data_IF_181474421377
#
_entry.id   IF_181474421377
#
_cell.length_a   1.000
_cell.length_b   1.000
_cell.length_c   1.000
_cell.angle_alpha   90.00
_cell.angle_beta   90.00
_cell.angle_gamma   90.00
#
_symmetry.space_group_name_H-M   'P 1'
#
loop_
_entity.id
_entity.type
_entity.pdbx_description
1 polymer ?
#
# COMPACT_ATOMS: atom_id res chain seq x y z
N UNK A 1 21.01 -0.91 5.67
CA UNK A 1 19.11 -0.92 4.87
C UNK A 1 18.77 0.51 4.97
N UNK A 2 18.84 1.46 3.61
CA UNK A 2 18.26 2.41 3.79
C UNK A 2 16.85 2.77 3.36
N UNK A 3 16.16 3.09 3.72
CA UNK A 3 14.65 3.26 3.90
C UNK A 3 14.06 4.47 3.60
N UNK A 4 13.33 4.71 2.17
CA UNK A 4 12.82 5.95 2.05
C UNK A 4 11.06 5.59 2.36
N UNK A 5 10.46 6.89 3.15
CA UNK A 5 9.26 7.13 3.59
C UNK A 5 8.65 8.15 3.00
N UNK A 6 7.82 7.37 2.46
CA UNK A 6 6.25 8.28 1.58
C UNK A 6 4.92 8.01 2.16
N UNK A 7 4.41 9.10 2.53
CA UNK A 7 2.96 9.12 2.31
C UNK A 7 2.37 10.11 1.78
N UNK A 8 0.90 9.95 1.93
CA UNK A 8 -0.37 11.08 1.73
C UNK A 8 0.49 11.85 0.14
N UNK A 9 0.65 10.87 -0.43
CA UNK A 9 0.48 11.32 -1.88
C UNK A 9 -0.65 12.36 -2.35
N UNK A 10 -2.03 11.44 -2.06
CA UNK A 10 -3.83 11.97 -2.72
C UNK A 10 -3.44 12.19 -4.39
N UNK A 11 -3.37 11.44 -4.65
CA UNK A 11 -3.54 11.67 -6.38
C UNK A 11 -4.66 11.25 -6.53
N UNK A 12 -5.10 12.63 -7.67
CA UNK A 12 -6.70 13.00 -7.33
C UNK A 12 -6.51 14.66 -7.14
N UNK A 13 -8.08 14.83 -6.82
CA UNK A 13 -8.33 16.34 -6.41
C UNK A 13 -7.05 17.18 -5.79
N UNK A 14 -6.53 16.23 -4.56
CA UNK A 14 -5.79 17.18 -3.47
C UNK A 14 -4.67 16.41 -4.02
N UNK A 15 -3.76 16.38 -5.10
CA UNK A 15 -2.75 15.61 -5.47
C UNK A 15 -1.96 16.80 -5.47
N UNK A 16 -0.87 16.76 -4.70
CA UNK A 16 0.32 18.61 -4.85
C UNK A 16 -0.04 18.81 -6.52
N UNK A 17 0.45 20.26 -6.64
CA UNK A 17 0.57 20.16 -8.41
C UNK A 17 1.25 21.07 -9.10
N UNK A 18 3.01 20.38 -8.49
CA UNK A 18 4.23 20.54 -9.21
C UNK A 18 4.31 19.05 -9.90
N UNK A 19 5.55 19.02 -10.28
CA UNK A 19 5.58 18.08 -11.48
C UNK A 19 5.98 16.47 -10.58
N UNK A 20 5.33 15.76 -11.00
CA UNK A 20 5.24 14.58 -10.73
C UNK A 20 7.14 13.52 -10.76
N UNK A 21 7.35 14.06 -12.05
CA UNK A 21 8.91 13.71 -12.23
C UNK A 21 9.96 14.67 -11.54
N UNK A 22 9.54 15.97 -11.25
CA UNK A 22 10.66 16.51 -10.39
C UNK A 22 11.07 16.17 -8.99
N UNK A 23 9.70 15.96 -8.62
CA UNK A 23 9.48 14.64 -7.16
C UNK A 23 9.94 13.12 -7.42
N UNK A 24 9.80 12.37 -8.30
CA UNK A 24 10.23 11.40 -8.20
C UNK A 24 12.35 11.30 -8.27
N UNK A 25 12.75 12.19 -9.48
CA UNK A 25 14.10 12.51 -9.68
C UNK A 25 14.94 12.57 -8.37
N UNK A 26 13.99 13.70 -7.41
CA UNK A 26 14.82 14.47 -6.33
C UNK A 26 14.37 13.10 -5.36
N UNK A 27 13.64 11.93 -5.37
CA UNK A 27 13.44 10.67 -4.35
C UNK A 27 14.70 9.71 -4.95
N UNK A 28 14.73 9.44 -6.12
CA UNK A 28 15.49 8.51 -6.86
C UNK A 28 17.26 9.08 -5.95
N UNK A 29 17.33 10.21 -5.96
CA UNK A 29 18.82 10.60 -5.17
C UNK A 29 19.14 10.14 -4.06
N UNK A 30 18.63 9.33 -3.61
CA UNK A 30 18.38 8.83 -2.13
C UNK A 30 18.95 6.96 -2.48
N UNK A 31 18.90 6.76 -3.36
CA UNK A 31 19.22 5.42 -3.85
C UNK A 31 18.85 4.27 -2.59
N UNK A 32 17.68 4.52 -2.20
CA UNK A 32 17.31 3.98 -0.95
C UNK A 32 17.01 2.60 -1.38
N UNK A 33 16.91 1.62 -0.19
CA UNK A 33 16.74 0.06 -0.41
C UNK A 33 15.57 -0.45 -0.38
N UNK A 34 14.58 0.35 0.32
CA UNK A 34 13.89 -0.21 0.68
C UNK A 34 12.61 1.43 0.70
N UNK A 35 11.31 1.46 -0.06
CA UNK A 35 10.30 2.32 0.13
C UNK A 35 9.04 2.10 1.17
N UNK A 36 8.61 2.75 2.09
CA UNK A 36 7.19 2.75 2.27
C UNK A 36 6.26 3.64 1.65
N UNK A 37 5.25 3.68 1.32
CA UNK A 37 4.13 4.09 1.02
C UNK A 37 2.77 3.75 1.93
N UNK A 38 3.12 4.53 3.07
CA UNK A 38 2.33 4.35 4.27
C UNK A 38 0.92 4.90 4.49
N UNK A 39 0.18 5.19 2.88
CA UNK A 39 -0.97 4.73 2.77
C UNK A 39 -1.34 6.59 2.72
N UNK A 40 -2.85 6.83 1.97
CA UNK A 40 -3.46 8.04 1.18
C UNK A 40 -2.54 8.69 0.30
N UNK A 41 -2.72 7.21 -0.36
CA UNK A 41 -2.08 7.16 -1.98
C UNK A 41 -3.31 8.03 -2.85
N UNK A 42 -4.27 7.51 -2.60
CA UNK A 42 -5.42 8.51 -3.49
C UNK A 42 -6.19 9.47 -2.55
N UNK A 43 -6.99 10.65 -3.52
CA UNK A 43 -8.10 11.24 -3.04
C UNK A 43 -9.16 10.81 -2.59
N UNK A 44 -9.85 10.01 -3.17
CA UNK A 44 -11.11 9.20 -3.27
C UNK A 44 -11.13 7.97 -4.09
N UNK A 45 -10.18 7.52 -3.90
CA UNK A 45 -10.11 5.93 -4.39
C UNK A 45 -10.87 5.28 -5.60
N UNK A 46 -10.26 5.88 -6.25
CA UNK A 46 -10.83 5.85 -7.87
C UNK A 46 -9.94 5.17 -8.35
N UNK A 47 -10.13 4.50 -9.86
CA UNK A 47 -9.53 3.47 -10.42
C UNK A 47 -8.16 4.45 -11.06
N UNK A 48 -8.90 5.51 -11.72
CA UNK A 48 -7.55 6.55 -12.31
C UNK A 48 -6.43 6.54 -11.17
N UNK A 49 -7.32 7.33 -10.53
CA UNK A 49 -5.95 7.38 -8.71
C UNK A 49 -4.96 6.72 -8.70
N UNK A 50 -5.90 5.11 -8.26
CA UNK A 50 -4.49 3.89 -8.19
C UNK A 50 -3.60 3.98 -9.49
N UNK A 51 -4.37 3.94 -10.49
CA UNK A 51 -2.98 3.78 -11.79
C UNK A 51 -2.24 4.96 -11.80
N UNK A 52 -2.55 5.89 -11.79
CA UNK A 52 -1.63 7.28 -11.33
C UNK A 52 -0.76 6.95 -10.08
N UNK A 53 -1.02 6.51 -8.49
CA UNK A 53 -0.01 5.79 -7.94
C UNK A 53 0.68 5.40 -8.59
N UNK A 54 0.22 3.89 -9.35
CA UNK A 54 1.09 2.45 -9.50
C UNK A 54 2.07 3.23 -10.68
N UNK A 55 1.86 4.09 -11.33
CA UNK A 55 3.22 4.72 -12.66
C UNK A 55 3.95 5.71 -11.44
N UNK A 56 3.14 6.12 -10.52
CA UNK A 56 4.16 7.10 -9.55
C UNK A 56 5.55 6.31 -9.25
N UNK A 57 4.90 5.77 -8.46
CA UNK A 57 5.82 4.43 -7.64
C UNK A 57 6.72 3.28 -8.24
N UNK A 58 6.58 3.48 -9.71
CA UNK A 58 6.79 2.17 -10.98
C UNK A 58 8.46 3.24 -10.92
N UNK A 59 8.18 4.85 -11.22
CA UNK A 59 9.25 5.49 -11.51
C UNK A 59 10.20 5.71 -10.42
N UNK A 60 10.21 5.01 -9.18
CA UNK A 60 11.26 4.89 -8.37
C UNK A 60 12.18 3.83 -8.49
N UNK A 61 13.49 3.98 -8.64
CA UNK A 61 14.74 2.97 -8.95
C UNK A 61 14.78 2.15 -7.54
N UNK A 62 14.28 2.20 -6.67
CA UNK A 62 14.16 1.26 -5.42
C UNK A 62 13.26 -0.17 -6.20
N UNK A 63 14.00 -0.87 -6.26
CA UNK A 63 12.83 -2.35 -5.99
C UNK A 63 11.62 -3.05 -5.47
N UNK A 64 11.91 -2.28 -3.71
CA UNK A 64 11.24 -3.02 -3.38
C UNK A 64 10.39 -1.63 -2.61
N UNK A 65 9.38 -1.70 -3.34
CA UNK A 65 7.95 -0.90 -2.57
C UNK A 65 7.07 -1.32 -1.30
N UNK A 66 6.58 -1.08 -0.58
CA UNK A 66 5.93 -1.76 0.44
C UNK A 66 4.60 -0.69 0.53
N UNK A 67 3.28 -1.10 0.06
CA UNK A 67 2.36 -0.07 -0.09
C UNK A 67 1.15 -0.15 1.60
N UNK A 68 1.15 0.59 2.04
CA UNK A 68 -0.28 0.36 2.89
C UNK A 68 -1.72 1.19 2.73
N UNK A 69 -2.72 0.78 3.14
CA UNK A 69 -4.05 1.88 2.56
C UNK A 69 -3.96 2.84 3.64
N UNK A 70 -4.18 4.03 3.48
CA UNK A 70 -4.57 4.93 4.48
C UNK A 70 -6.01 5.09 4.46
N UNK A 71 -6.95 5.85 4.88
CA UNK A 71 -8.27 6.47 4.99
C UNK A 71 -8.54 6.55 4.19
N UNK A 72 -8.16 7.71 3.50
CA UNK A 72 -8.75 8.10 1.20
C UNK A 72 -8.70 6.87 0.62
N UNK A 73 -7.68 5.89 0.62
CA UNK A 73 -7.46 4.62 0.17
C UNK A 73 -9.02 4.08 -0.21
N UNK A 74 -9.81 4.13 0.81
CA UNK A 74 -10.90 3.00 1.42
C UNK A 74 -12.29 4.22 1.24
N UNK A 75 -12.28 4.98 0.22
CA UNK A 75 -13.68 5.55 0.28
C UNK A 75 -14.81 5.24 -0.89
N UNK A 76 -14.43 4.04 -1.87
CA UNK A 76 -15.06 3.60 -2.43
C UNK A 76 -15.31 2.40 -2.69
N UNK A 77 -16.27 1.68 -3.18
CA UNK A 77 -16.50 0.19 -2.62
C UNK A 77 -15.62 -0.80 -2.86
N UNK A 78 -14.89 -0.50 -4.02
CA UNK A 78 -14.15 -0.98 -4.77
C UNK A 78 -12.79 -0.92 -4.27
N UNK A 79 -12.25 -0.36 -3.17
CA UNK A 79 -11.01 0.29 -2.67
C UNK A 79 -9.89 -1.11 -2.33
N UNK A 80 -10.47 -1.58 -1.87
CA UNK A 80 -9.73 -3.03 -1.68
C UNK A 80 -8.97 -4.06 -2.72
N UNK A 81 -10.18 -4.20 -3.48
CA UNK A 81 -9.83 -5.19 -5.09
C UNK A 81 -8.57 -3.69 -5.99
N UNK A 82 -9.08 -2.90 -6.10
CA UNK A 82 -8.02 -1.67 -6.66
C UNK A 82 -6.52 -1.54 -6.03
N UNK A 83 -6.69 -1.92 -4.70
CA UNK A 83 -5.33 -1.78 -4.00
C UNK A 83 -4.74 -3.25 -4.35
N UNK A 84 -5.58 -3.95 -4.59
CA UNK A 84 -5.23 -5.23 -4.97
C UNK A 84 -4.49 -6.00 -6.37
N UNK A 85 -5.25 -5.17 -7.08
CA UNK A 85 -4.64 -4.83 -8.41
C UNK A 85 -3.41 -3.75 -8.64
N UNK A 86 -3.07 -2.56 -7.96
CA UNK A 86 -2.18 -1.85 -8.83
C UNK A 86 -1.13 -1.87 -7.59
N UNK A 87 -1.37 -2.06 -6.28
CA UNK A 87 -0.46 -1.01 -5.18
C UNK A 87 0.30 -2.74 -4.03
N UNK A 88 -0.63 -3.67 -4.14
CA UNK A 88 -0.36 -5.07 -3.67
C UNK A 88 0.72 -5.90 -4.53
N UNK A 89 2.04 -5.59 -4.38
CA UNK A 89 2.83 -6.11 -5.11
C UNK A 89 3.39 -7.82 -4.56
N UNK A 90 2.77 -8.81 -4.41
CA UNK A 90 3.56 -10.12 -4.04
C UNK A 90 2.70 -10.97 -3.62
N UNK A 91 3.48 -12.46 -2.80
CA UNK A 91 2.24 -13.20 -2.79
C UNK A 91 1.90 -12.99 -1.09
N UNK A 92 0.74 -13.37 -0.77
CA UNK A 92 -0.08 -13.13 0.68
C UNK A 92 0.97 -13.96 1.60
N UNK A 93 1.72 -13.85 2.68
CA UNK A 93 1.89 -15.20 3.81
C UNK A 93 0.41 -15.11 4.25
N UNK A 94 -0.17 -16.33 4.30
CA UNK A 94 -1.24 -16.87 4.92
C UNK A 94 -1.02 -16.86 6.36
N UNK A 95 -1.53 -16.72 7.49
CA UNK A 95 -1.37 -16.87 9.14
C UNK A 95 -1.46 -18.72 8.64
N UNK A 96 -0.23 -19.01 9.04
CA UNK A 96 0.17 -21.12 9.82
C UNK A 96 -0.70 -21.43 10.02
N UNK A 97 -1.95 -20.47 11.15
CA UNK A 97 -2.93 -21.27 11.72
C UNK A 97 -4.43 -19.95 11.93
N UNK A 98 -5.11 -20.06 10.86
CA UNK A 98 -5.92 -19.15 10.81
C UNK A 98 -7.27 -19.09 12.14
N UNK A 99 -7.15 -20.16 12.72
CA UNK A 99 -8.30 -20.52 14.00
C UNK A 99 -7.65 -19.54 15.02
N UNK A 100 -5.87 -19.19 15.23
CA UNK A 100 -5.64 -17.87 15.50
C UNK A 100 -5.71 -16.12 15.25
N UNK A 101 -6.31 -16.17 14.47
CA UNK A 101 -6.87 -14.47 13.96
C UNK A 101 -7.93 -14.34 14.91
N UNK A 102 -7.12 -13.08 15.54
CA UNK A 102 -8.77 -12.71 16.18
C UNK A 102 -9.32 -12.11 14.74
N UNK A 103 -10.60 -12.32 14.79
CA UNK A 103 -11.14 -11.47 13.65
C UNK A 103 -11.37 -10.02 13.76
N UNK A 104 -11.19 -9.26 13.33
CA UNK A 104 -11.50 -8.07 13.38
C UNK A 104 -12.94 -7.62 13.57
N UNK A 105 -13.75 -6.95 14.31
CA UNK A 105 -15.27 -6.12 13.83
C UNK A 105 -14.94 -5.61 12.61
N UNK A 106 -15.31 -6.80 11.44
CA UNK A 106 -15.35 -6.02 10.32
C UNK A 106 -16.76 -4.92 10.12
N UNK A 107 -16.77 -3.92 10.21
CA UNK A 107 -18.14 -2.73 10.97
C UNK A 107 -18.70 -2.85 8.99
N UNK A 108 -17.97 -3.11 7.99
CA UNK A 108 -18.61 -3.31 6.94
C UNK A 108 -17.78 -3.80 5.77
N UNK A 109 -18.60 -5.14 5.26
CA UNK A 109 -18.40 -5.66 4.06
C UNK A 109 -18.89 -5.45 3.23
N UNK A 110 -18.35 -4.53 2.58
CA UNK A 110 -19.44 -3.66 1.24
C UNK A 110 -19.57 -4.61 -0.10
N UNK A 111 -18.52 -5.70 -0.15
CA UNK A 111 -18.50 -6.44 -1.35
C UNK A 111 -18.47 -8.17 -0.97
N UNK A 112 -19.02 -8.25 0.63
CA UNK A 112 -19.07 -9.73 1.12
C UNK A 112 -17.87 -10.16 0.79
N UNK A 113 -16.55 -9.82 1.04
CA UNK A 113 -15.60 -10.63 1.00
C UNK A 113 -15.56 -11.77 1.81
N UNK A 114 -14.64 -12.77 1.86
CA UNK A 114 -14.71 -13.45 2.89
C UNK A 114 -13.47 -12.70 4.24
N UNK A 115 -13.28 -12.90 5.31
CA UNK A 115 -13.04 -12.49 6.25
C UNK A 115 -10.93 -13.00 6.03
N UNK A 116 -10.64 -14.12 5.14
CA UNK A 116 -8.90 -14.10 4.94
C UNK A 116 -8.53 -13.35 3.92
N UNK A 117 -10.23 -12.98 2.85
CA UNK A 117 -9.53 -11.71 1.43
C UNK A 117 -9.43 -10.43 2.37
N UNK A 118 -10.01 -10.06 3.39
CA UNK A 118 -10.05 -8.88 4.07
C UNK A 118 -8.59 -8.84 4.74
N UNK A 119 -8.30 -9.65 5.60
CA UNK A 119 -7.04 -9.66 6.34
C UNK A 119 -5.49 -10.04 5.46
N UNK A 120 -5.74 -10.53 4.44
CA UNK A 120 -4.54 -10.67 3.25
C UNK A 120 -4.81 -9.12 2.69
N UNK A 121 -5.25 -8.49 2.42
CA UNK A 121 -5.47 -7.34 1.70
C UNK A 121 -4.94 -5.65 2.96
N UNK A 122 -5.25 -6.06 4.22
CA UNK A 122 -5.10 -4.86 4.94
C UNK A 122 -4.04 -5.30 5.74
N UNK A 123 -3.90 -6.37 6.26
CA UNK A 123 -2.74 -6.75 7.36
C UNK A 123 -2.13 -8.20 6.72
N UNK A 124 -0.97 -7.33 6.38
CA UNK A 124 0.16 -8.89 5.67
C UNK A 124 1.41 -8.29 6.18
N UNK A 125 2.39 -9.50 5.38
CA UNK A 125 3.75 -9.25 5.87
C UNK A 125 4.74 -9.66 4.54
N UNK A 126 5.71 -8.66 4.61
CA UNK A 126 6.56 -8.37 3.13
C UNK A 126 7.48 -9.04 3.60
N UNK A 127 8.84 -9.91 2.98
CA UNK A 127 10.04 -10.23 3.18
C UNK A 127 10.69 -9.79 1.95
N UNK A 128 12.17 -9.47 2.32
CA UNK A 128 12.99 -9.09 1.16
C UNK A 128 14.31 -9.67 1.88
N UNK A 129 15.29 -9.75 0.29
CA UNK A 129 16.71 -10.09 0.57
C UNK A 129 17.76 -8.66 0.34
N UNK A 130 17.92 -7.74 1.65
CA UNK A 130 18.46 -6.52 0.98
C UNK A 130 20.03 -7.18 1.54
N UNK A 131 20.56 -7.26 0.57
CA UNK A 131 22.15 -7.82 0.13
C UNK A 131 22.31 -9.22 0.97
N UNK A 132 22.84 -8.66 2.16
CA UNK A 132 22.67 -10.32 2.77
C UNK A 132 21.48 -10.59 4.16
N UNK A 133 20.95 -9.55 4.28
CA UNK A 133 20.04 -9.60 5.38
C UNK A 133 18.45 -9.69 4.96
N UNK A 134 17.78 -10.79 5.90
CA UNK A 134 16.33 -10.92 5.19
C UNK A 134 15.76 -9.44 6.34
N UNK A 135 15.13 -8.97 5.66
CA UNK A 135 14.20 -7.96 6.06
C UNK A 135 12.55 -8.27 6.09
N UNK A 136 11.91 -8.36 7.42
CA UNK A 136 10.51 -8.63 7.46
C UNK A 136 9.95 -7.39 8.39
N UNK A 137 8.49 -7.16 7.06
CA UNK A 137 7.67 -6.31 7.23
C UNK A 137 6.36 -6.42 7.84
N UNK A 138 6.19 -6.16 9.10
CA UNK A 138 4.55 -6.37 9.23
C UNK A 138 3.80 -5.17 9.00
N UNK A 139 2.86 -5.31 8.00
CA UNK A 139 1.90 -3.88 7.14
C UNK A 139 0.62 -4.08 8.51
N UNK A 140 0.40 -3.26 9.27
CA UNK A 140 -0.93 -2.78 9.94
C UNK A 140 -1.61 -2.00 9.23
N UNK A 141 -3.05 -2.72 9.22
CA UNK A 141 -3.84 -1.67 8.49
C UNK A 141 -4.93 -1.28 10.10
N UNK A 142 -4.48 0.06 10.69
CA UNK A 142 -5.37 0.88 11.57
C UNK A 142 -6.39 1.70 11.39
N UNK A 143 -6.54 1.83 10.27
CA UNK A 143 -8.04 2.68 9.59
C UNK A 143 -9.02 1.80 9.88
N UNK A 144 -10.53 2.50 10.05
CA UNK A 144 -11.15 1.95 9.86
C UNK A 144 -11.59 2.27 8.47
N UNK A 145 -12.68 1.15 8.25
CA UNK A 145 -13.80 1.73 7.41
C UNK A 145 -14.79 2.99 7.21
N UNK A 146 -14.96 4.02 6.54
CA UNK A 146 -15.79 4.89 6.33
C UNK A 146 -17.00 4.36 5.81
#
# INVERSE_FOLDING_TARGET
VDILHITDLHFGPYHWLADDQELLDRLNVFEADLVFNTGDSTSDSLPDEFAAVQAFLSGLQCPNVVSIMGNHDKYAKRSQELFRQYLYGGPFLEPKDPSKVTKPKVYHDPQKMNLSEYMADVNFVRQFTIGQEEVLILCLDTNKFQ
#
